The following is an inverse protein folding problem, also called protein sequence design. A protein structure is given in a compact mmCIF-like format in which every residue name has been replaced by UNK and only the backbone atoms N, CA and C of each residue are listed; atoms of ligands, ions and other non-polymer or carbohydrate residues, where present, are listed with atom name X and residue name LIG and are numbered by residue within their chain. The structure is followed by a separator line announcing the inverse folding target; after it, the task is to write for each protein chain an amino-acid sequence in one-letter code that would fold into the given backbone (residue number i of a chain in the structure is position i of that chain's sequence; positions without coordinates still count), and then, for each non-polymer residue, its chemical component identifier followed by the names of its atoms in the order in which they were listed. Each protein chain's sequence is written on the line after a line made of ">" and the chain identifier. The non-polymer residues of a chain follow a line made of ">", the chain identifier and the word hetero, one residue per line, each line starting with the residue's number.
data_IF_620237392783
#
_entry.id   IF_620237392783
#
_cell.length_a   1.000
_cell.length_b   1.000
_cell.length_c   1.000
_cell.angle_alpha   90.00
_cell.angle_beta   90.00
_cell.angle_gamma   90.00
#
_symmetry.space_group_name_H-M   'P 1'
#
loop_
_entity.id
_entity.type
_entity.pdbx_description
1 polymer ?
#
# COMPACT_ATOMS: atom_id res chain seq x y z
N UNK A 1 -37.80 1.09 3.12
CA UNK A 1 -36.54 1.40 4.39
C UNK A 1 -37.43 1.34 5.72
N UNK A 2 -36.63 1.15 6.25
CA UNK A 2 -37.06 1.07 7.91
C UNK A 2 -37.39 2.31 8.45
N UNK A 3 -36.88 3.88 7.98
CA UNK A 3 -36.78 4.93 8.46
C UNK A 3 -37.75 5.76 8.27
N UNK A 4 -38.43 5.34 6.53
CA UNK A 4 -39.47 5.23 6.18
C UNK A 4 -40.95 5.00 7.04
N UNK A 5 -40.60 4.08 7.07
CA UNK A 5 -42.26 3.21 8.08
C UNK A 5 -42.34 3.74 9.79
N UNK A 6 -41.27 4.42 10.11
CA UNK A 6 -41.65 4.72 11.81
C UNK A 6 -41.50 6.83 11.56
N UNK A 7 -42.99 7.30 12.21
CA UNK A 7 -42.98 8.56 12.48
C UNK A 7 -42.19 9.66 13.03
N UNK A 8 -41.42 8.91 13.86
CA UNK A 8 -40.60 9.56 14.93
C UNK A 8 -38.89 8.82 14.76
N UNK A 9 -38.15 9.28 14.40
CA UNK A 9 -36.48 8.76 14.66
C UNK A 9 -36.19 9.10 16.05
N UNK A 10 -36.37 7.63 16.65
CA UNK A 10 -36.17 7.54 17.94
C UNK A 10 -34.65 6.53 17.78
N UNK A 11 -34.16 6.69 19.20
CA UNK A 11 -32.70 6.04 19.32
C UNK A 11 -32.79 4.43 18.87
N UNK A 12 -33.88 3.60 19.33
CA UNK A 12 -34.11 2.37 19.41
C UNK A 12 -34.29 1.97 17.63
N UNK A 13 -35.25 3.05 17.02
CA UNK A 13 -35.24 2.90 15.38
C UNK A 13 -33.76 3.11 14.91
N UNK A 14 -32.89 4.05 15.20
CA UNK A 14 -31.27 4.56 14.48
C UNK A 14 -30.52 2.99 15.20
N UNK A 15 -30.40 2.46 16.38
CA UNK A 15 -29.96 1.47 16.54
C UNK A 15 -30.15 0.62 15.74
N UNK A 16 -31.31 0.40 15.60
CA UNK A 16 -31.84 -1.13 14.69
C UNK A 16 -31.63 -1.20 13.28
N UNK A 17 -31.65 0.57 12.46
CA UNK A 17 -31.00 0.80 11.04
C UNK A 17 -29.37 0.46 11.37
N UNK A 18 -28.86 0.59 12.37
CA UNK A 18 -27.29 0.82 12.05
C UNK A 18 -26.71 -0.91 12.28
N UNK A 19 -27.48 -1.40 13.81
CA UNK A 19 -27.22 -2.91 13.34
C UNK A 19 -27.18 -3.81 12.61
N UNK A 20 -28.45 -3.33 11.76
CA UNK A 20 -28.90 -4.36 10.23
C UNK A 20 -28.19 -4.63 9.46
N UNK A 21 -27.08 -3.32 9.34
CA UNK A 21 -26.18 -2.68 8.40
C UNK A 21 -24.51 -3.43 8.85
N UNK A 22 -24.49 -3.39 9.76
CA UNK A 22 -23.07 -3.76 10.04
C UNK A 22 -22.96 -5.48 10.42
N UNK A 23 -24.36 -6.39 10.80
CA UNK A 23 -24.63 -7.11 10.90
C UNK A 23 -24.13 -8.28 9.49
N UNK A 24 -24.62 -7.44 8.48
CA UNK A 24 -24.77 -7.64 6.83
C UNK A 24 -23.19 -7.23 6.28
N UNK A 25 -22.37 -6.36 6.51
CA UNK A 25 -21.27 -5.83 5.65
C UNK A 25 -20.43 -6.22 6.50
N UNK A 26 -19.83 -5.88 7.63
CA UNK A 26 -18.67 -5.51 7.93
C UNK A 26 -17.93 -7.21 8.46
N UNK A 27 -19.04 -8.67 8.78
CA UNK A 27 -17.99 -9.74 9.20
C UNK A 27 -17.51 -9.71 7.91
N UNK A 28 -18.09 -10.18 6.60
CA UNK A 28 -17.59 -10.42 5.46
C UNK A 28 -16.75 -9.53 5.24
N UNK A 29 -16.54 -8.05 5.47
CA UNK A 29 -15.74 -7.48 4.93
C UNK A 29 -14.17 -7.44 5.70
N UNK A 30 -14.27 -7.61 6.97
CA UNK A 30 -12.88 -7.62 7.39
C UNK A 30 -12.66 -9.26 7.99
N UNK A 31 -13.22 -10.33 7.28
CA UNK A 31 -12.70 -11.44 6.72
C UNK A 31 -12.15 -11.24 5.71
N UNK A 32 -12.27 -10.83 4.89
CA UNK A 32 -11.92 -10.73 3.43
C UNK A 32 -10.40 -9.82 3.32
N UNK A 33 -10.74 -8.89 4.17
CA UNK A 33 -9.11 -8.08 4.94
C UNK A 33 -8.35 -8.72 5.77
N UNK A 34 -8.73 -9.92 6.57
CA UNK A 34 -7.98 -10.98 7.01
C UNK A 34 -7.38 -11.53 6.55
N UNK A 35 -8.10 -12.23 5.61
CA UNK A 35 -7.74 -13.34 4.45
C UNK A 35 -6.84 -12.78 3.49
N UNK A 36 -7.22 -11.56 2.67
CA UNK A 36 -6.06 -11.26 2.15
C UNK A 36 -5.04 -10.19 2.56
N UNK A 37 -4.83 -10.23 3.74
CA UNK A 37 -3.20 -9.80 4.72
C UNK A 37 -2.88 -11.28 5.10
N UNK A 38 -3.68 -12.08 5.33
CA UNK A 38 -2.57 -13.38 5.48
C UNK A 38 -2.27 -14.19 4.10
N UNK A 39 -2.84 -13.81 2.71
CA UNK A 39 -2.51 -14.17 1.68
C UNK A 39 -1.50 -13.17 1.24
N UNK A 40 -1.21 -11.95 1.85
CA UNK A 40 -0.06 -11.05 1.26
C UNK A 40 0.94 -11.82 2.04
N UNK A 41 0.83 -11.72 3.23
CA UNK A 41 2.26 -12.39 3.99
C UNK A 41 2.75 -13.34 3.72
N UNK A 42 1.78 -14.39 3.52
CA UNK A 42 2.34 -15.67 2.95
C UNK A 42 2.51 -16.06 1.19
N UNK A 43 2.01 -15.30 0.66
CA UNK A 43 2.14 -15.92 -1.08
C UNK A 43 2.77 -14.78 -1.72
N UNK A 44 2.66 -13.23 -1.27
CA UNK A 44 3.29 -12.31 -2.08
C UNK A 44 4.16 -11.91 -1.91
N UNK A 45 4.95 -11.00 -3.05
CA UNK A 45 6.55 -10.70 -2.88
C UNK A 45 6.30 -9.83 -2.11
N UNK A 46 7.58 -8.79 -1.39
CA UNK A 46 7.46 -8.40 -0.47
C UNK A 46 7.61 -6.85 -0.80
N UNK A 47 7.87 -6.92 -2.20
CA UNK A 47 7.80 -5.69 -2.90
C UNK A 47 5.99 -5.08 -2.87
N UNK A 48 5.35 -5.86 -2.85
CA UNK A 48 3.52 -5.72 -2.29
C UNK A 48 3.36 -5.70 -0.89
N UNK A 49 4.21 -5.43 -0.35
CA UNK A 49 3.72 -5.39 1.07
C UNK A 49 3.68 -4.16 1.72
N UNK A 50 4.46 -3.09 1.69
CA UNK A 50 4.66 -1.69 1.40
C UNK A 50 3.34 -0.92 1.48
N UNK A 51 2.87 -1.25 0.14
CA UNK A 51 1.53 -0.55 -0.71
C UNK A 51 0.63 -0.95 -0.01
N UNK A 52 0.09 -2.25 0.02
CA UNK A 52 -0.95 -3.04 0.69
C UNK A 52 -1.08 -2.92 2.09
N UNK A 53 0.09 -3.35 2.86
CA UNK A 53 0.17 -2.48 4.51
C UNK A 53 -0.24 -0.94 4.88
N UNK A 54 -0.05 -0.22 3.55
CA UNK A 54 -0.41 1.03 3.65
C UNK A 54 -1.94 1.48 3.40
N UNK A 55 -2.23 0.32 2.43
CA UNK A 55 -4.01 0.39 1.84
C UNK A 55 -4.87 -0.11 2.57
N UNK A 56 -4.04 -1.11 3.64
CA UNK A 56 -4.95 -1.98 4.72
C UNK A 56 -5.11 -1.30 5.56
N UNK A 57 -4.53 -0.58 5.96
CA UNK A 57 -4.90 0.35 7.19
C UNK A 57 -5.81 1.69 7.21
N UNK A 58 -6.19 1.89 5.86
CA UNK A 58 -7.01 2.68 5.61
C UNK A 58 -8.45 1.80 5.31
N UNK A 59 -8.14 0.51 4.91
CA UNK A 59 -9.68 0.05 4.88
C UNK A 59 -9.97 -0.97 5.95
N UNK A 60 -9.34 -1.01 7.26
CA UNK A 60 -9.56 -1.19 8.50
C UNK A 60 -10.41 -0.06 8.71
N UNK A 61 -9.77 1.30 8.44
CA UNK A 61 -10.46 2.38 9.02
C UNK A 61 -11.47 2.60 8.43
N UNK A 62 -11.73 2.34 7.26
CA UNK A 62 -13.21 2.68 6.25
C UNK A 62 -13.27 3.72 5.90
N UNK A 63 -11.85 4.43 5.22
CA UNK A 63 -11.26 5.39 4.56
C UNK A 63 -10.66 5.43 3.12
N UNK A 64 -10.62 3.90 2.75
CA UNK A 64 -10.27 3.43 1.21
C UNK A 64 -10.33 4.79 0.11
N UNK A 65 -11.80 5.61 0.57
CA UNK A 65 -11.83 6.45 -0.46
C UNK A 65 -11.55 7.86 -0.42
N UNK A 66 -10.29 8.13 0.54
CA UNK A 66 -9.79 8.89 1.03
C UNK A 66 -8.61 9.59 0.47
N UNK A 67 -8.40 9.86 -1.17
CA UNK A 67 -7.33 10.09 -1.82
C UNK A 67 -6.60 11.34 -2.24
N UNK A 68 -5.48 11.59 -1.68
CA UNK A 68 -4.81 12.60 -1.83
C UNK A 68 -4.95 12.99 -3.21
N UNK A 69 -5.26 14.70 -3.80
CA UNK A 69 -5.13 15.24 -4.43
C UNK A 69 -3.35 15.08 -5.04
N UNK A 70 -3.13 15.14 -6.07
CA UNK A 70 -1.72 14.74 -6.35
C UNK A 70 -1.12 15.24 -7.78
N UNK A 71 -0.04 15.66 -7.76
CA UNK A 71 0.01 16.24 -9.02
C UNK A 71 0.20 15.34 -10.73
N UNK A 72 -0.04 16.10 -12.19
CA UNK A 72 -0.21 15.38 -13.07
C UNK A 72 1.46 14.09 -13.44
N UNK A 73 2.33 14.53 -12.66
CA UNK A 73 3.71 13.75 -12.44
C UNK A 73 3.76 12.09 -11.83
N UNK A 74 2.77 12.32 -10.56
CA UNK A 74 2.56 11.32 -9.71
C UNK A 74 1.44 10.39 -10.21
N UNK A 75 0.69 10.71 -11.25
CA UNK A 75 -0.35 10.14 -11.45
C UNK A 75 0.08 8.81 -12.30
N UNK A 76 1.35 8.52 -13.22
CA UNK A 76 1.26 7.39 -13.94
C UNK A 76 1.97 6.13 -12.65
N UNK A 77 3.20 6.60 -11.92
CA UNK A 77 3.51 5.62 -10.89
C UNK A 77 2.79 5.54 -9.93
N UNK A 78 1.57 6.18 -9.63
CA UNK A 78 0.53 5.86 -8.50
C UNK A 78 -0.56 4.79 -9.50
N UNK A 79 -0.61 4.83 -10.52
CA UNK A 79 -1.85 3.85 -11.84
C UNK A 79 -1.20 2.44 -11.34
N UNK A 80 0.10 2.47 -11.38
CA UNK A 80 0.96 1.02 -11.20
C UNK A 80 0.39 0.82 -9.98
N UNK A 81 1.00 1.25 -8.40
CA UNK A 81 0.81 1.42 -7.51
C UNK A 81 -0.85 0.27 -7.17
N UNK A 82 -1.96 0.98 -7.58
CA UNK A 82 -3.09 0.98 -7.45
C UNK A 82 -3.54 -0.56 -8.21
N UNK A 83 -3.16 -0.61 -9.42
CA UNK A 83 -2.69 -2.38 -9.98
C UNK A 83 -2.24 -3.37 -9.03
N UNK A 84 -1.37 -2.64 -8.24
CA UNK A 84 -0.70 -4.04 -7.45
C UNK A 84 -1.61 -4.23 -5.95
N UNK A 85 -2.56 -3.09 -5.80
CA UNK A 85 -3.22 -2.99 -4.59
C UNK A 85 -4.28 -3.61 -4.82
N UNK A 86 -4.02 -5.25 -3.46
CA UNK A 86 -5.23 -5.55 -3.20
C UNK A 86 -6.85 -5.07 -2.70
N UNK A 87 -6.19 -4.12 -1.95
CA UNK A 87 -7.46 -3.15 -1.14
C UNK A 87 -8.10 -2.38 -1.89
N UNK A 88 -7.60 -2.25 -3.08
CA UNK A 88 -8.10 -0.85 -4.16
C UNK A 88 -9.86 -1.04 -4.24
N UNK A 89 -10.22 -2.16 -4.54
CA UNK A 89 -11.38 -2.08 -4.44
C UNK A 89 -12.34 -2.11 -3.58
N UNK A 90 -11.82 -1.55 -2.28
CA UNK A 90 -12.62 -1.32 -0.75
C UNK A 90 -13.07 -0.18 -0.79
N UNK A 91 -13.09 0.51 -1.85
CA UNK A 91 -13.41 2.30 -1.90
C UNK A 91 -14.78 2.51 -1.69
N UNK A 92 -15.26 1.21 -2.80
CA UNK A 92 -16.86 1.63 -2.88
C UNK A 92 -18.12 1.49 -1.52
N UNK A 93 -16.73 0.44 -1.19
CA UNK A 93 -17.73 -0.02 -0.01
C UNK A 93 -17.96 0.79 1.44
N UNK A 94 -16.68 1.83 1.26
CA UNK A 94 -16.29 2.77 2.40
C UNK A 94 -17.16 3.86 1.99
N UNK A 95 -17.56 4.07 0.62
CA UNK A 95 -18.54 5.25 0.46
C UNK A 95 -20.11 5.13 0.74
N UNK A 96 -20.08 3.70 0.76
CA UNK A 96 -21.52 2.72 0.95
C UNK A 96 -21.59 2.88 2.80
N UNK A 97 -20.30 3.24 3.28
CA UNK A 97 -20.65 2.88 4.59
C UNK A 97 -20.99 4.21 5.22
N UNK A 98 -19.92 5.26 4.79
CA UNK A 98 -20.38 6.40 5.07
C UNK A 98 -21.26 7.17 4.66
N UNK A 99 -21.88 6.90 3.72
CA UNK A 99 -23.38 7.13 3.34
C UNK A 99 -24.50 6.49 4.21
N UNK A 100 -24.24 5.52 4.62
CA UNK A 100 -25.05 5.14 5.78
C UNK A 100 -25.08 5.83 6.92
N UNK A 101 -23.79 5.88 7.28
CA UNK A 101 -24.16 7.24 8.68
C UNK A 101 -24.92 8.60 8.34
N UNK A 102 -24.86 8.82 7.04
CA UNK A 102 -25.38 10.44 6.61
C UNK A 102 -26.86 10.10 6.70
N UNK A 103 -27.51 9.31 6.11
CA UNK A 103 -28.78 8.62 5.75
C UNK A 103 -29.85 9.14 6.80
N UNK A 104 -29.60 8.83 8.04
CA UNK A 104 -30.44 8.98 9.16
C UNK A 104 -30.48 10.90 9.36
N UNK A 105 -29.25 11.46 9.47
CA UNK A 105 -29.15 13.04 9.14
C UNK A 105 -30.09 13.65 7.95
N UNK A 106 -29.82 12.83 7.01
CA UNK A 106 -30.67 13.26 5.54
C UNK A 106 -32.26 13.11 5.48
N UNK A 107 -32.66 11.80 6.33
CA UNK A 107 -34.15 11.76 6.60
C UNK A 107 -34.99 12.93 7.04
N UNK A 108 -33.84 13.02 8.41
CA UNK A 108 -34.50 14.03 9.89
C UNK A 108 -34.29 15.30 9.01
N UNK A 109 -33.72 15.85 8.10
CA UNK A 109 -33.85 16.86 7.22
C UNK A 109 -34.71 17.20 6.40
N UNK A 110 -35.02 16.33 6.00
CA UNK A 110 -36.20 15.70 4.93
C UNK A 110 -37.21 16.30 5.29
N UNK A 111 -37.70 15.45 6.55
CA UNK A 111 -39.27 15.92 7.32
C UNK A 111 -38.84 17.36 7.98
N UNK A 112 -38.10 17.66 8.17
CA UNK A 112 -37.92 19.14 8.75
C UNK A 112 -38.29 20.15 7.66
N UNK A 113 -37.58 19.75 6.60
CA UNK A 113 -37.74 21.27 5.34
C UNK A 113 -39.03 20.87 4.55
N UNK A 114 -39.33 19.69 4.14
CA UNK A 114 -39.71 19.55 2.99
C UNK A 114 -40.74 18.14 2.83
N UNK A 115 -42.03 18.40 2.81
CA UNK A 115 -43.10 17.17 3.02
C UNK A 115 -43.13 16.35 2.11
N UNK A 116 -42.65 16.69 0.71
CA UNK A 116 -42.37 16.14 -0.64
C UNK A 116 -41.19 15.07 -0.42
N UNK A 117 -40.96 14.12 0.06
CA UNK A 117 -39.55 13.50 -0.34
C UNK A 117 -39.47 12.73 -1.47
N UNK A 118 -40.01 13.14 -2.86
CA UNK A 118 -39.43 12.23 -4.14
C UNK A 118 -39.18 14.13 -4.42
N UNK A 119 -39.35 15.11 -4.63
CA UNK A 119 -38.62 16.53 -4.80
C UNK A 119 -37.67 16.70 -4.08
N UNK A 120 -37.48 15.88 -2.33
CA UNK A 120 -36.02 16.35 -1.96
C UNK A 120 -35.38 15.65 -2.23
N UNK A 121 -34.99 14.47 -2.56
CA UNK A 121 -34.27 13.15 -2.95
C UNK A 121 -33.98 13.59 -4.47
N UNK A 122 -34.82 13.99 -5.06
CA UNK A 122 -34.17 14.93 -6.55
C UNK A 122 -33.32 16.09 -6.36
N UNK A 123 -33.76 16.86 -5.85
CA UNK A 123 -32.72 17.96 -5.31
C UNK A 123 -31.75 17.64 -4.98
N UNK A 124 -31.53 16.61 -3.91
CA UNK A 124 -30.05 16.35 -3.43
C UNK A 124 -29.30 15.66 -4.55
N UNK A 125 -29.97 14.82 -5.30
CA UNK A 125 -29.41 14.18 -6.84
C UNK A 125 -29.25 15.06 -7.47
N UNK A 126 -29.61 16.00 -7.98
CA UNK A 126 -29.31 17.23 -9.30
C UNK A 126 -28.09 18.04 -8.18
N UNK A 127 -27.86 18.23 -7.02
CA UNK A 127 -26.91 18.92 -6.48
C UNK A 127 -25.71 18.18 -6.11
N UNK A 128 -25.30 16.75 -6.18
CA UNK A 128 -24.64 15.49 -5.80
C UNK A 128 -24.47 15.18 -7.59
N UNK A 129 -24.98 15.48 -8.91
CA UNK A 129 -24.40 15.89 -10.30
C UNK A 129 -24.20 16.64 -10.66
N UNK A 130 -24.45 18.12 -9.85
CA UNK A 130 -23.36 19.21 -10.91
C UNK A 130 -22.46 19.37 -9.98
N UNK A 131 -22.28 19.01 -8.26
CA UNK A 131 -21.01 18.62 -8.00
C UNK A 131 -19.92 17.67 -8.75
N UNK A 132 -20.92 16.86 -8.80
CA UNK A 132 -19.60 15.77 -9.67
C UNK A 132 -18.64 16.32 -10.97
N UNK A 133 -19.70 16.81 -11.64
CA UNK A 133 -19.92 17.31 -12.71
C UNK A 133 -18.64 18.64 -13.14
N UNK A 134 -18.41 19.50 -11.98
CA UNK A 134 -17.55 20.36 -11.47
C UNK A 134 -16.61 19.80 -11.13
N UNK A 135 -16.26 19.12 -10.18
CA UNK A 135 -14.92 18.88 -9.50
C UNK A 135 -14.04 18.25 -10.78
N UNK A 136 -12.69 17.77 -9.90
CA UNK A 136 -11.93 16.93 -10.61
C UNK A 136 -12.16 15.37 -10.27
N UNK A 137 -11.53 14.44 -11.93
CA UNK A 137 -11.60 13.17 -11.65
C UNK A 137 -11.80 12.22 -10.63
N UNK A 138 -10.54 12.90 -9.89
CA UNK A 138 -10.64 11.89 -8.32
C UNK A 138 -11.59 12.24 -7.94
N UNK A 139 -12.00 13.36 -7.15
CA UNK A 139 -12.90 13.91 -6.31
C UNK A 139 -14.35 12.98 -6.73
N UNK A 140 -14.17 13.40 -8.09
CA UNK A 140 -15.72 12.96 -8.19
C UNK A 140 -16.02 11.88 -8.41
N UNK A 141 -14.92 10.45 -8.62
CA UNK A 141 -15.23 9.30 -8.58
C UNK A 141 -14.60 9.24 -7.03
N UNK A 142 -14.58 9.21 -6.30
CA UNK A 142 -14.08 8.94 -4.39
C UNK A 142 -14.79 9.42 -3.39
N UNK A 143 -15.14 10.91 -3.78
CA UNK A 143 -16.39 11.45 -3.24
C UNK A 143 -17.91 10.86 -2.92
N UNK A 144 -17.76 10.77 -1.61
CA UNK A 144 -19.32 10.27 -1.00
C UNK A 144 -20.37 11.51 -1.44
N UNK A 145 -19.89 12.69 -1.81
CA UNK A 145 -21.11 13.48 -1.97
C UNK A 145 -21.04 13.69 -3.26
N UNK A 146 -19.95 13.76 -4.24
CA UNK A 146 -19.80 13.71 -5.97
C UNK A 146 -21.22 12.11 -5.89
N UNK A 147 -21.25 11.26 -5.65
CA UNK A 147 -21.45 10.23 -5.77
C UNK A 147 -23.24 9.67 -5.15
N UNK A 148 -23.41 10.80 -4.25
CA UNK A 148 -24.87 10.73 -3.61
C UNK A 148 -25.90 10.14 -4.22
N UNK A 149 -26.13 10.99 -5.67
CA UNK A 149 -27.25 11.10 -6.80
C UNK A 149 -27.31 9.39 -7.02
N UNK A 150 -26.23 8.28 -6.73
CA UNK A 150 -26.55 6.89 -7.19
C UNK A 150 -27.44 6.53 -6.17
N UNK A 151 -27.13 6.84 -4.88
CA UNK A 151 -28.23 6.03 -3.55
C UNK A 151 -29.30 6.99 -3.77
N UNK A 152 -29.45 7.93 -4.09
CA UNK A 152 -30.68 9.08 -4.21
C UNK A 152 -31.31 8.55 -5.60
N UNK A 153 -30.98 7.81 -6.77
CA UNK A 153 -31.62 6.67 -7.82
C UNK A 153 -32.67 5.75 -6.78
N UNK A 154 -31.42 5.27 -6.10
CA UNK A 154 -32.49 3.92 -5.95
C UNK A 154 -33.29 4.11 -4.25
N UNK A 155 -33.31 5.19 -3.92
CA UNK A 155 -33.98 5.81 -2.91
C UNK A 155 -35.25 6.12 -3.70
N UNK A 156 -35.76 7.16 -4.92
CA UNK A 156 -36.42 7.21 -5.68
C UNK A 156 -36.82 6.47 -6.90
N UNK A 157 -36.30 5.42 -6.87
CA UNK A 157 -36.69 4.22 -7.63
C UNK A 157 -37.55 3.46 -6.91
N UNK A 158 -37.51 3.44 -5.59
CA UNK A 158 -37.83 2.72 -4.59
C UNK A 158 -39.84 3.45 -4.02
N UNK A 159 -39.52 4.92 -4.07
CA UNK A 159 -40.72 5.56 -3.87
C UNK A 159 -41.51 6.11 -4.95
N UNK A 160 -40.97 5.87 -6.30
CA UNK A 160 -41.79 5.36 -7.02
C UNK A 160 -42.63 4.16 -7.13
N UNK A 161 -41.87 3.13 -7.22
CA UNK A 161 -42.48 1.86 -7.24
C UNK A 161 -43.91 1.42 -5.94
N UNK A 162 -43.13 2.59 -4.70
CA UNK A 162 -44.46 2.71 -3.94
C UNK A 162 -45.86 3.26 -4.46
N UNK A 163 -45.91 3.84 -5.68
CA UNK A 163 -46.92 4.28 -6.25
C UNK A 163 -47.20 3.84 -7.64
N UNK A 164 -46.80 2.75 -7.99
CA UNK A 164 -47.15 1.80 -9.33
C UNK A 164 -48.40 0.41 -8.56
N UNK A 165 -48.90 -0.22 -9.39
CA UNK A 165 -49.82 -1.35 -8.81
C UNK A 165 -48.56 -2.61 -9.09
N UNK A 166 -48.77 -3.87 -7.99
CA UNK A 166 -47.90 -4.73 -8.72
C UNK A 166 -48.19 -5.56 -10.31
N UNK A 167 -49.08 -4.84 -10.64
CA UNK A 167 -50.05 -5.80 -11.51
C UNK A 167 -49.43 -5.76 -13.05
N UNK A 168 -48.73 -4.11 -13.04
CA UNK A 168 -48.16 -3.63 -14.47
C UNK A 168 -47.14 -3.90 -14.90
N UNK A 169 -46.06 -4.17 -13.94
CA UNK A 169 -44.21 -4.56 -13.57
C UNK A 169 -44.28 -6.16 -14.16
N UNK A 170 -44.77 -6.86 -13.92
CA UNK A 170 -44.47 -8.03 -14.47
C UNK A 170 -45.30 -8.72 -15.50
N UNK A 171 -46.33 -7.58 -16.16
CA UNK A 171 -46.98 -8.08 -17.48
C UNK A 171 -46.00 -7.60 -18.85
N UNK A 172 -45.15 -7.45 -18.87
CA UNK A 172 -44.02 -6.71 -19.80
C UNK A 172 -43.13 -8.28 -20.24
N UNK A 173 -43.51 -9.17 -21.27
CA UNK A 173 -42.12 -10.14 -21.26
C UNK A 173 -40.72 -9.61 -20.88
N UNK A 174 -39.86 -10.17 -20.58
CA UNK A 174 -38.91 -9.85 -19.91
C UNK A 174 -37.96 -9.66 -21.59
N UNK A 175 -37.53 -8.51 -21.63
CA UNK A 175 -36.83 -8.14 -22.87
C UNK A 175 -35.67 -8.69 -23.09
N UNK A 176 -35.61 -9.74 -23.95
CA UNK A 176 -35.15 -10.95 -25.12
C UNK A 176 -33.91 -9.99 -25.60
N UNK A 177 -33.32 -9.89 -24.44
CA UNK A 177 -31.62 -9.36 -24.89
C UNK A 177 -30.75 -10.27 -26.01
N UNK A 178 -30.92 -10.21 -26.86
CA UNK A 178 -30.19 -10.76 -27.95
C UNK A 178 -28.80 -10.96 -27.77
N UNK A 179 -28.21 -11.85 -26.93
CA UNK A 179 -26.71 -12.21 -26.59
C UNK A 179 -26.21 -12.42 -27.85
N UNK A 180 -25.94 -11.45 -28.41
CA UNK A 180 -24.50 -11.70 -29.63
C UNK A 180 -23.62 -12.33 -29.08
N UNK A 181 -22.90 -13.56 -30.17
CA UNK A 181 -21.44 -13.36 -29.32
C UNK A 181 -21.24 -13.91 -27.94
N UNK A 182 -21.61 -14.90 -27.43
CA UNK A 182 -20.79 -15.49 -25.91
C UNK A 182 -20.57 -16.66 -26.16
N UNK A 183 -19.61 -17.56 -26.06
CA UNK A 183 -18.95 -18.80 -25.93
C UNK A 183 -20.15 -19.64 -24.78
N UNK A 184 -21.16 -20.50 -25.22
CA UNK A 184 -22.12 -20.68 -24.47
C UNK A 184 -21.41 -21.75 -23.42
N UNK A 185 -20.35 -22.53 -23.50
CA UNK A 185 -19.65 -23.15 -22.00
C UNK A 185 -19.69 -21.91 -20.93
N UNK A 186 -18.90 -20.71 -21.49
CA UNK A 186 -18.58 -19.57 -20.21
C UNK A 186 -20.17 -19.55 -19.52
N UNK A 187 -21.13 -19.11 -20.31
CA UNK A 187 -22.30 -19.13 -19.87
C UNK A 187 -23.15 -20.02 -19.15
N UNK A 188 -23.59 -21.20 -19.61
CA UNK A 188 -23.68 -22.51 -18.72
C UNK A 188 -22.69 -22.65 -17.08
N UNK A 189 -21.77 -22.36 -17.41
CA UNK A 189 -21.05 -21.94 -15.96
C UNK A 189 -20.79 -21.67 -15.38
N UNK A 190 -21.11 -19.65 -15.85
CA UNK A 190 -21.43 -19.09 -14.96
C UNK A 190 -22.74 -18.94 -14.18
N UNK A 191 -23.44 -19.58 -15.00
CA UNK A 191 -25.04 -19.93 -13.97
C UNK A 191 -25.21 -21.15 -13.33
N UNK A 192 -23.93 -22.06 -13.21
CA UNK A 192 -23.93 -22.72 -12.44
C UNK A 192 -23.29 -22.65 -11.51
N UNK A 193 -21.88 -22.04 -11.63
CA UNK A 193 -21.26 -21.05 -10.40
C UNK A 193 -22.12 -20.56 -9.22
N UNK A 194 -22.91 -19.45 -10.42
CA UNK A 194 -23.90 -18.36 -9.84
C UNK A 194 -25.08 -19.25 -8.79
N UNK A 195 -25.65 -20.22 -9.13
CA UNK A 195 -26.77 -21.19 -8.29
C UNK A 195 -26.12 -21.72 -7.51
N UNK A 196 -24.93 -22.23 -7.31
CA UNK A 196 -24.08 -23.13 -6.47
C UNK A 196 -23.90 -21.76 -5.08
N UNK A 197 -23.16 -20.88 -5.38
CA UNK A 197 -22.45 -19.57 -4.72
C UNK A 197 -24.20 -18.93 -3.99
N UNK A 198 -25.16 -18.65 -4.73
CA UNK A 198 -26.56 -18.40 -4.14
C UNK A 198 -27.06 -19.03 -3.19
N UNK A 199 -26.99 -20.79 -3.60
CA UNK A 199 -27.17 -22.00 -2.44
C UNK A 199 -26.44 -21.66 -0.71
N UNK A 200 -25.22 -21.74 -1.31
CA UNK A 200 -24.74 -21.21 -0.39
C UNK A 200 -24.82 -20.54 0.82
N UNK A 201 -24.64 -19.40 -0.05
CA UNK A 201 -25.11 -17.77 0.43
C UNK A 201 -26.03 -18.22 1.05
N UNK A 202 -27.32 -18.51 0.76
CA UNK A 202 -28.66 -18.81 1.36
C UNK A 202 -28.91 -19.84 2.16
N UNK A 203 -27.81 -20.97 2.50
CA UNK A 203 -27.84 -21.96 3.52
C UNK A 203 -27.10 -21.49 4.55
N UNK A 204 -25.57 -20.78 4.48
CA UNK A 204 -24.39 -20.47 5.26
C UNK A 204 -24.98 -19.25 6.09
N UNK A 205 -25.66 -18.05 5.36
CA UNK A 205 -25.28 -16.34 5.42
C UNK A 205 -27.07 -16.01 6.39
N UNK A 206 -28.30 -16.69 5.28
CA UNK A 206 -29.19 -16.68 5.53
C UNK A 206 -29.78 -17.42 6.64
N UNK A 207 -29.90 -18.56 6.29
CA UNK A 207 -30.60 -19.64 7.46
C UNK A 207 -29.77 -19.87 8.66
N UNK A 208 -28.59 -19.69 9.28
CA UNK A 208 -28.09 -19.45 9.61
C UNK A 208 -27.15 -19.01 10.53
N UNK A 209 -26.43 -17.65 10.13
CA UNK A 209 -25.37 -16.49 10.59
C UNK A 209 -26.80 -15.47 10.77
N UNK A 210 -27.73 -15.16 9.75
CA UNK A 210 -28.56 -14.32 10.32
C UNK A 210 -29.68 -14.38 11.50
N UNK A 211 -29.62 -15.89 11.96
CA UNK A 211 -29.87 -15.82 12.96
C UNK A 211 -29.40 -16.22 14.24
N UNK A 212 -28.20 -16.02 14.81
CA UNK A 212 -27.28 -15.81 15.55
C UNK A 212 -27.95 -14.35 16.50
N UNK A 213 -27.52 -14.49 18.10
CA UNK A 213 -27.46 -13.96 18.81
C UNK A 213 -26.79 -12.08 18.82
N UNK A 214 -27.23 -11.08 18.88
CA UNK A 214 -26.22 -9.98 18.81
C UNK A 214 -24.80 -10.22 19.40
N UNK A 215 -24.51 -10.56 20.45
CA UNK A 215 -23.90 -10.31 21.38
C UNK A 215 -23.00 -11.52 20.22
N UNK A 216 -23.03 -12.39 20.30
CA UNK A 216 -22.21 -12.93 18.95
C UNK A 216 -21.84 -12.50 17.88
N UNK A 217 -22.66 -11.85 17.26
CA UNK A 217 -22.00 -11.31 15.78
C UNK A 217 -21.22 -9.76 16.30
N UNK A 218 -21.42 -9.30 17.31
CA UNK A 218 -20.40 -7.90 17.46
C UNK A 218 -19.46 -8.50 17.93
N UNK A 219 -19.15 -9.49 19.61
CA UNK A 219 -18.31 -10.48 19.31
C UNK A 219 -17.09 -10.66 17.82
N UNK A 220 -18.02 -11.48 16.98
CA UNK A 220 -17.47 -11.91 15.72
C UNK A 220 -16.61 -10.82 14.68
N UNK A 221 -17.41 -9.79 14.84
CA UNK A 221 -17.24 -8.46 14.45
C UNK A 221 -15.85 -7.69 14.89
N UNK A 222 -15.86 -7.29 16.23
CA UNK A 222 -14.53 -7.44 17.08
C UNK A 222 -13.25 -8.22 16.96
N UNK A 223 -13.32 -9.06 17.06
CA UNK A 223 -12.60 -10.24 16.04
C UNK A 223 -11.85 -9.76 15.58
N UNK A 224 -12.47 -10.24 14.41
CA UNK A 224 -11.83 -9.48 12.78
C UNK A 224 -11.67 -8.42 12.81
N UNK A 225 -12.26 -7.72 13.57
CA UNK A 225 -11.44 -6.26 13.35
C UNK A 225 -10.42 -6.37 13.85
N UNK A 226 -10.07 -6.47 15.23
CA UNK A 226 -8.89 -6.90 15.96
C UNK A 226 -7.93 -7.58 15.03
N UNK A 227 -8.19 -8.83 14.53
CA UNK A 227 -7.02 -9.53 13.79
C UNK A 227 -6.85 -8.64 12.10
N UNK A 228 -7.68 -8.21 11.63
CA UNK A 228 -7.03 -7.16 10.35
C UNK A 228 -6.66 -5.93 11.19
N UNK A 229 -6.42 -5.74 12.14
CA UNK A 229 -6.08 -4.30 12.53
C UNK A 229 -4.89 -4.37 13.08
N UNK A 230 -4.73 -5.47 13.65
CA UNK A 230 -3.00 -6.28 14.01
C UNK A 230 -2.11 -7.22 13.29
N UNK A 231 -2.77 -7.66 11.48
CA UNK A 231 -2.21 -7.47 10.62
C UNK A 231 -1.56 -6.10 9.85
N UNK A 232 -2.73 -5.20 10.00
CA UNK A 232 -3.19 -4.17 8.81
C UNK A 232 -1.67 -3.14 9.83
N UNK A 233 -1.39 -3.35 10.96
CA UNK A 233 -0.53 -2.27 11.97
C UNK A 233 1.16 -2.99 11.69
N UNK A 234 1.57 -4.14 11.25
CA UNK A 234 2.60 -4.35 10.84
C UNK A 234 3.57 -3.56 10.11
N UNK A 235 4.49 -3.06 10.63
CA UNK A 235 5.51 -2.31 9.89
C UNK A 235 5.50 -1.85 8.23
N UNK A 236 4.53 -1.16 7.61
CA UNK A 236 5.14 -0.72 5.98
C UNK A 236 6.49 -1.08 5.80
N UNK A 237 7.29 -1.36 6.73
CA UNK A 237 8.74 -1.64 6.31
C UNK A 237 8.57 -3.20 5.71
N UNK A 238 8.59 -3.72 5.05
CA UNK A 238 8.94 -5.31 4.63
C UNK A 238 9.77 -5.21 4.62
N UNK A 239 11.21 -4.19 4.95
CA UNK A 239 12.65 -4.85 4.28
C UNK A 239 13.05 -4.33 6.16
N UNK A 240 12.31 -3.91 7.17
CA UNK A 240 12.68 -4.12 8.72
C UNK A 240 13.22 -5.31 8.72
N UNK A 241 12.50 -6.45 8.36
CA UNK A 241 12.42 -7.93 8.40
C UNK A 241 13.22 -8.45 7.76
N UNK A 242 13.60 -7.85 6.75
CA UNK A 242 14.74 -8.51 5.15
C UNK A 242 16.02 -7.93 5.40
N UNK A 243 16.49 -7.57 6.49
CA UNK A 243 17.96 -7.97 5.92
C UNK A 243 19.16 -8.79 5.19
N UNK A 244 18.57 -8.99 4.25
CA UNK A 244 18.60 -10.27 3.61
C UNK A 244 20.20 -9.69 3.45
N UNK A 245 21.61 -10.68 3.69
CA UNK A 245 22.89 -10.48 4.04
C UNK A 245 23.35 -10.72 2.47
N UNK A 246 22.99 -10.30 1.37
CA UNK A 246 23.24 -10.61 0.23
C UNK A 246 23.22 -9.33 -1.09
N UNK A 247 24.19 -9.50 -2.29
CA UNK A 247 24.64 -8.59 -2.90
C UNK A 247 23.25 -8.91 -4.08
N UNK A 248 22.44 -7.92 -4.16
CA UNK A 248 21.65 -7.69 -5.20
C UNK A 248 22.22 -7.54 -6.62
N UNK A 249 21.81 -8.40 -7.23
CA UNK A 249 22.40 -8.66 -8.86
C UNK A 249 21.60 -7.78 -9.73
N UNK A 250 22.26 -6.76 -10.19
CA UNK A 250 21.55 -6.14 -11.13
C UNK A 250 21.46 -5.94 -12.91
N UNK A 251 22.88 -7.64 -12.54
CA UNK A 251 22.56 -7.77 -14.27
C UNK A 251 21.18 -8.33 -15.31
N UNK A 252 20.36 -9.00 -14.20
CA UNK A 252 19.12 -9.67 -14.76
C UNK A 252 18.30 -8.68 -15.38
N UNK A 253 18.26 -7.47 -15.23
CA UNK A 253 17.39 -6.26 -15.41
C UNK A 253 17.59 -5.78 -16.95
N UNK A 254 16.25 -6.27 -17.47
CA UNK A 254 15.82 -5.65 -18.96
C UNK A 254 15.72 -4.15 -19.09
N UNK A 255 15.73 -3.51 -19.30
CA UNK A 255 15.98 -2.38 -19.23
C UNK A 255 14.65 -1.73 -20.43
N UNK A 256 14.10 -2.82 -21.05
CA UNK A 256 13.30 -2.36 -21.94
C UNK A 256 11.82 -2.89 -22.25
N UNK A 257 11.88 -3.55 -20.61
CA UNK A 257 9.95 -4.40 -20.64
C UNK A 257 9.29 -2.81 -20.23
N UNK A 258 8.00 -3.09 -20.86
CA UNK A 258 6.96 -2.20 -20.56
C UNK A 258 5.91 -2.22 -18.74
N UNK A 259 6.99 -2.59 -18.20
CA UNK A 259 6.90 -2.67 -16.52
C UNK A 259 7.77 -1.21 -16.30
N UNK A 260 8.76 -1.17 -16.96
CA UNK A 260 9.70 -0.63 -16.55
C UNK A 260 9.73 1.24 -17.16
N UNK A 261 8.21 1.88 -17.31
CA UNK A 261 7.87 3.21 -17.43
C UNK A 261 7.53 3.51 -15.73
N UNK A 262 7.65 2.89 -15.01
CA UNK A 262 7.73 3.71 -13.40
C UNK A 262 9.27 4.60 -13.66
N UNK A 263 9.45 5.64 -13.56
CA UNK A 263 10.90 6.12 -13.39
C UNK A 263 11.72 5.47 -12.37
N UNK A 264 12.79 4.61 -13.18
CA UNK A 264 14.16 4.33 -12.80
C UNK A 264 14.37 4.27 -11.37
N UNK A 265 14.31 5.64 -10.70
CA UNK A 265 14.35 6.27 -9.41
C UNK A 265 13.58 5.54 -8.22
N UNK A 266 11.96 5.26 -8.39
CA UNK A 266 11.30 4.64 -7.86
C UNK A 266 11.22 3.25 -7.39
N UNK A 267 12.16 2.37 -8.28
CA UNK A 267 12.85 1.30 -8.19
C UNK A 267 13.79 0.67 -7.61
N UNK A 268 14.71 1.80 -7.53
CA UNK A 268 16.35 1.92 -7.01
C UNK A 268 16.03 2.42 -5.39
N UNK A 269 14.96 3.11 -5.10
CA UNK A 269 14.68 3.78 -4.10
C UNK A 269 14.05 2.81 -3.12
N UNK A 270 12.93 2.03 -4.11
CA UNK A 270 12.21 0.76 -3.47
C UNK A 270 13.21 -0.28 -3.42
N UNK A 271 13.84 -0.49 -3.58
CA UNK A 271 15.17 -1.66 -3.38
C UNK A 271 16.13 -1.07 -2.81
N UNK A 272 16.37 0.28 -2.37
CA UNK A 272 17.62 0.67 -1.25
C UNK A 272 16.97 0.89 -0.28
N UNK A 273 15.21 0.95 0.00
CA UNK A 273 14.38 1.21 0.78
C UNK A 273 14.89 2.49 2.02
N UNK A 274 15.03 3.96 1.38
CA UNK A 274 14.91 4.94 2.57
C UNK A 274 14.27 6.14 1.79
N UNK A 275 12.94 6.16 1.80
CA UNK A 275 12.62 7.81 1.31
C UNK A 275 12.99 9.23 2.22
N UNK A 276 12.99 8.92 3.49
CA UNK A 276 13.31 9.87 4.43
C UNK A 276 14.33 10.94 4.34
N UNK A 277 15.23 10.04 3.97
CA UNK A 277 16.76 10.49 3.69
C UNK A 277 17.58 11.40 2.91
N UNK A 278 16.32 12.22 2.14
CA UNK A 278 17.05 13.14 1.25
C UNK A 278 17.82 14.44 1.97
N UNK A 279 18.70 14.40 2.48
CA UNK A 279 19.54 15.26 3.33
C UNK A 279 20.41 15.80 2.84
N UNK A 280 20.55 17.20 1.73
CA UNK A 280 21.57 17.62 1.30
C UNK A 280 22.71 17.55 2.40
N UNK A 281 23.94 17.16 1.70
CA UNK A 281 25.26 17.19 2.17
C UNK A 281 25.87 19.51 1.63
N UNK A 282 25.86 20.10 2.39
CA UNK A 282 25.98 21.11 2.50
C UNK A 282 27.36 21.40 2.17
N UNK A 283 27.33 22.23 0.65
CA UNK A 283 28.89 22.28 0.30
C UNK A 283 29.22 21.76 -1.23
N UNK A 284 27.94 20.62 -1.40
CA UNK A 284 28.37 19.75 -2.56
C UNK A 284 27.56 20.40 -3.76
N UNK A 285 28.28 19.91 -4.65
CA UNK A 285 27.61 20.28 -6.22
C UNK A 285 27.02 18.76 -6.69
N UNK A 286 25.39 18.97 -6.84
CA UNK A 286 25.05 18.03 -7.46
C UNK A 286 24.82 17.99 -9.06
N UNK A 287 24.65 16.71 -9.64
CA UNK A 287 24.05 16.73 -11.26
C UNK A 287 23.22 17.02 -11.44
N UNK A 288 23.16 17.98 -12.35
CA UNK A 288 21.41 18.23 -13.31
C UNK A 288 21.27 17.12 -14.16
N UNK A 289 21.64 15.84 -14.04
CA UNK A 289 21.73 14.90 -14.89
C UNK A 289 20.10 14.06 -15.36
N UNK A 290 19.34 14.75 -14.45
CA UNK A 290 18.22 14.04 -13.76
C UNK A 290 17.20 15.27 -13.27
N UNK A 291 16.75 15.82 -13.13
CA UNK A 291 16.31 17.21 -12.16
C UNK A 291 16.18 18.39 -12.38
N UNK A 292 15.21 18.56 -13.13
CA UNK A 292 14.79 19.72 -13.39
C UNK A 292 14.08 20.44 -12.66
N UNK A 293 13.82 20.06 -11.62
CA UNK A 293 13.29 20.60 -10.16
C UNK A 293 13.86 20.60 -9.32
N UNK A 294 13.68 21.33 -7.68
CA UNK A 294 14.31 21.30 -6.90
C UNK A 294 13.93 20.18 -5.69
N UNK A 295 14.98 18.54 -6.47
CA UNK A 295 15.20 18.11 -5.69
C UNK A 295 16.87 17.38 -5.58
N UNK A 296 17.13 17.03 -3.96
CA UNK A 296 18.67 16.80 -4.58
C UNK A 296 18.42 15.33 -3.99
N UNK A 297 18.70 14.18 -4.83
CA UNK A 297 18.92 12.93 -4.16
C UNK A 297 20.64 12.84 -3.87
N UNK A 298 20.58 11.40 -2.79
CA UNK A 298 21.60 11.24 -2.59
C UNK A 298 21.97 10.35 -3.44
N UNK A 299 23.19 10.32 -3.86
CA UNK A 299 24.13 9.28 -4.84
C UNK A 299 24.56 10.02 -6.08
N UNK A 300 24.77 11.46 -6.32
CA UNK A 300 25.80 11.83 -7.11
C UNK A 300 26.08 13.53 -6.74
N UNK A 301 27.00 13.20 -5.53
CA UNK A 301 27.29 14.53 -5.04
C UNK A 301 29.19 14.34 -5.39
N UNK A 302 29.81 15.80 -5.78
CA UNK A 302 30.98 16.21 -6.44
C UNK A 302 31.09 17.06 -4.64
N UNK A 303 32.47 17.36 -4.19
CA UNK A 303 32.84 18.16 -3.59
C UNK A 303 34.35 18.21 -3.43
N UNK A 304 35.32 19.67 -3.62
CA UNK A 304 36.68 19.40 -4.16
C UNK A 304 37.12 19.26 -2.85
N UNK A 305 36.79 19.49 -1.98
CA UNK A 305 37.41 18.88 -0.48
C UNK A 305 37.51 17.77 0.31
N UNK A 306 36.08 16.73 -0.55
CA UNK A 306 35.75 15.72 0.17
C UNK A 306 34.87 15.66 1.42
N UNK A 307 34.74 14.68 1.68
CA UNK A 307 33.27 14.34 2.70
C UNK A 307 33.85 14.62 4.33
N UNK A 308 35.13 14.27 4.44
CA UNK A 308 36.03 14.03 5.28
C UNK A 308 36.74 15.33 5.96
N UNK A 309 35.87 16.25 6.64
CA UNK A 309 36.72 17.64 7.07
C UNK A 309 37.79 17.39 8.47
N UNK A 310 37.89 16.18 9.04
CA UNK A 310 38.89 15.89 10.05
C UNK A 310 39.48 14.68 9.84
N UNK A 311 41.04 14.77 9.51
CA UNK A 311 41.74 13.43 9.85
C UNK A 311 41.85 13.03 11.07
N UNK A 312 41.89 11.61 11.41
CA UNK A 312 41.93 10.72 12.55
C UNK A 312 43.76 10.58 13.18
N UNK A 313 44.29 11.85 12.80
CA UNK A 313 45.62 11.69 12.95
C UNK A 313 46.19 11.68 14.54
N UNK A 314 45.20 12.18 15.23
CA UNK A 314 45.50 11.98 16.60
C UNK A 314 45.36 10.58 17.43
N UNK A 315 43.93 10.11 17.21
CA UNK A 315 43.85 8.66 16.84
C UNK A 315 44.49 7.60 16.71
N UNK A 316 44.99 7.90 15.35
CA UNK A 316 45.89 6.77 14.34
C UNK A 316 47.07 6.45 15.60
N UNK A 317 47.74 8.22 15.91
CA UNK A 317 48.82 8.23 17.19
C UNK A 317 48.80 7.10 18.19
N UNK A 318 47.41 7.55 18.55
CA UNK A 318 47.74 6.79 20.14
C UNK A 318 47.52 4.94 19.99
N UNK A 319 47.22 4.71 18.82
CA UNK A 319 47.00 2.97 18.35
C UNK A 319 48.63 2.94 18.03
N UNK A 320 49.03 3.89 17.54
CA UNK A 320 50.38 3.11 17.05
C UNK A 320 51.38 3.39 18.67
N UNK A 321 51.31 3.98 19.21
CA UNK A 321 51.56 3.70 20.56
C UNK A 321 51.45 2.78 21.91
N UNK A 322 49.94 2.68 21.72
CA UNK A 322 49.71 1.25 22.26
C UNK A 322 50.29 -0.03 21.53
N UNK A 323 50.19 0.05 20.39
CA UNK A 323 50.76 -1.11 19.77
C UNK A 323 52.58 -1.23 19.78
N UNK A 324 53.17 -0.26 20.12
CA UNK A 324 55.10 -0.30 20.31
C UNK A 324 54.80 -1.04 22.02
N UNK A 325 54.22 -1.06 22.93
CA UNK A 325 53.57 -1.46 24.17
C UNK A 325 53.34 -3.01 24.91
N UNK A 326 52.88 -3.96 22.69
CA UNK A 326 51.89 -4.87 23.09
C UNK A 326 52.75 -5.65 22.70
N UNK A 327 52.99 -6.52 23.33
CA UNK A 327 54.17 -7.85 23.12
C UNK A 327 53.11 -8.95 21.86
N UNK A 328 51.99 -8.93 21.75
CA UNK A 328 51.59 -9.80 20.97
C UNK A 328 50.40 -9.10 20.20
N UNK A 329 50.36 -7.79 19.61
CA UNK A 329 49.44 -7.05 19.12
C UNK A 329 49.86 -6.62 17.20
N UNK A 330 49.32 -6.66 16.43
CA UNK A 330 49.04 -6.35 15.02
C UNK A 330 48.25 -5.22 15.30
N UNK A 331 48.96 -4.54 14.26
CA UNK A 331 48.24 -3.01 13.71
C UNK A 331 47.28 -3.29 11.99
N UNK A 332 46.47 -2.96 12.87
CA UNK A 332 45.42 -3.17 11.37
C UNK A 332 44.91 -2.22 10.83
N UNK A 333 45.77 -1.47 9.73
CA UNK A 333 45.36 -0.56 9.42
C UNK A 333 44.61 -0.75 8.01
N UNK A 334 43.25 -0.01 8.17
CA UNK A 334 42.38 0.01 6.62
C UNK A 334 42.22 0.94 5.88
N UNK A 335 42.79 2.36 6.30
CA UNK A 335 42.93 3.59 5.75
C UNK A 335 43.76 3.77 4.55
N UNK A 336 44.57 2.44 4.54
CA UNK A 336 45.41 2.89 1.93
C UNK A 336 44.48 2.47 1.49
N UNK A 337 43.53 1.38 1.89
CA UNK A 337 42.48 0.93 0.73
C UNK A 337 41.79 2.23 0.74
N UNK A 338 41.29 2.86 1.15
CA UNK A 338 40.08 3.67 1.55
C UNK A 338 40.32 4.79 0.52
N UNK A 339 42.19 5.75 0.87
CA UNK A 339 42.41 6.30 -0.19
C UNK A 339 42.42 6.30 -1.50
N UNK A 340 42.15 7.90 -2.38
CA UNK A 340 42.60 7.65 -3.83
C UNK A 340 43.55 8.02 -4.46
N UNK A 341 44.00 8.03 -5.49
CA UNK A 341 45.31 8.44 -6.45
C UNK A 341 45.57 9.53 -5.40
N UNK A 342 44.96 10.58 -4.96
CA UNK A 342 45.51 12.09 -4.51
C UNK A 342 46.01 11.77 -3.02
N UNK A 343 46.21 10.77 -2.12
CA UNK A 343 46.20 10.11 -0.88
C UNK A 343 45.60 10.87 -0.01
N UNK A 344 44.29 10.74 -0.24
CA UNK A 344 43.17 11.24 0.32
C UNK A 344 42.18 10.55 0.76
N UNK A 345 41.74 10.07 1.94
CA UNK A 345 40.15 9.45 1.80
C UNK A 345 39.09 10.81 1.80
N UNK A 346 38.05 10.76 1.09
CA UNK A 346 37.54 11.70 0.50
C UNK A 346 36.01 10.91 1.24
N UNK A 347 35.76 9.86 1.87
CA UNK A 347 34.51 9.38 2.07
C UNK A 347 33.42 8.96 0.95
N UNK A 348 34.00 9.38 -0.43
CA UNK A 348 33.15 8.99 -1.28
C UNK A 348 34.31 8.74 -2.89
N UNK A 349 33.36 8.12 -3.26
CA UNK A 349 34.54 7.67 -4.84
C UNK A 349 34.43 8.62 -6.04
N UNK A 350 35.48 9.27 -6.23
CA UNK A 350 35.52 10.78 -7.11
C UNK A 350 35.36 10.34 -8.73
N UNK A 351 35.47 9.09 -9.03
CA UNK A 351 34.90 8.98 -10.43
C UNK A 351 33.15 8.56 -11.10
N UNK A 352 32.31 8.29 -10.14
CA UNK A 352 31.48 7.37 -10.33
C UNK A 352 30.11 8.74 -8.83
N UNK A 353 31.06 9.24 -7.98
CA UNK A 353 30.47 9.78 -6.97
C UNK A 353 29.55 8.93 -5.71
N UNK A 354 30.05 7.94 -5.95
CA UNK A 354 29.36 6.79 -4.95
C UNK A 354 29.76 7.16 -3.47
N UNK A 355 29.13 7.28 -2.18
CA UNK A 355 29.45 7.83 -0.59
C UNK A 355 29.91 6.28 -0.17
N UNK A 356 30.66 6.34 0.51
CA UNK A 356 31.32 4.87 1.29
C UNK A 356 30.42 4.49 2.80
N UNK A 357 29.99 5.86 3.33
CA UNK A 357 29.64 6.09 4.60
C UNK A 357 28.61 6.55 4.79
N UNK A 358 27.32 5.93 5.44
CA UNK A 358 26.20 6.32 6.09
C UNK A 358 25.72 7.40 7.18
N UNK A 359 24.63 7.87 7.20
CA UNK A 359 24.21 9.16 8.08
C UNK A 359 25.30 9.09 9.71
N UNK A 360 25.35 7.82 10.01
CA UNK A 360 25.93 7.65 11.06
C UNK A 360 27.85 7.13 11.60
N UNK A 361 28.51 7.52 10.21
CA UNK A 361 29.50 7.41 9.96
C UNK A 361 29.88 5.93 10.26
N UNK A 362 29.03 4.98 9.69
CA UNK A 362 29.45 3.69 9.54
C UNK A 362 29.65 3.26 8.22
N UNK A 363 30.83 2.35 7.40
CA UNK A 363 30.61 2.32 6.20
C UNK A 363 29.33 1.32 5.36
N UNK A 364 29.32 2.32 4.18
CA UNK A 364 28.10 1.37 3.93
C UNK A 364 28.25 -0.14 3.07
N UNK A 365 27.39 -0.23 1.99
CA UNK A 365 28.04 -1.46 1.00
C UNK A 365 29.43 -1.38 0.23
N UNK A 366 29.23 0.04 -0.27
CA UNK A 366 30.47 0.19 -1.05
C UNK A 366 31.43 0.61 -0.72
N UNK A 367 31.37 1.02 0.88
CA UNK A 367 32.64 1.12 1.90
C UNK A 367 33.16 -0.39 2.41
N UNK A 368 32.22 -1.28 2.80
CA UNK A 368 32.65 -2.31 3.35
C UNK A 368 33.31 -3.53 1.91
N UNK A 369 32.86 -3.38 0.69
CA UNK A 369 33.31 -3.50 -0.35
C UNK A 369 34.74 -3.11 -0.69
N UNK A 370 35.29 -1.70 -0.70
CA UNK A 370 36.11 -1.37 -0.55
C UNK A 370 37.24 -2.35 -0.25
N UNK A 371 37.17 -2.06 1.47
CA UNK A 371 38.10 -2.71 2.98
C UNK A 371 37.69 -4.35 2.45
N UNK A 372 36.93 -5.23 1.73
CA UNK A 372 36.80 -6.78 1.50
C UNK A 372 38.38 -6.91 1.49
N UNK A 373 39.47 -6.81 0.40
CA UNK A 373 40.52 -7.34 0.42
C UNK A 373 40.98 -7.32 1.62
N UNK A 374 41.24 -6.88 2.22
CA UNK A 374 42.21 -6.46 3.88
C UNK A 374 41.80 -7.58 4.50
N UNK A 375 40.23 -7.65 4.33
CA UNK A 375 39.90 -8.73 5.94
C UNK A 375 40.08 -9.81 5.33
N UNK A 376 39.84 -10.03 3.90
CA UNK A 376 40.26 -11.72 3.37
C UNK A 376 41.51 -12.02 3.31
N UNK A 377 42.68 -11.46 3.74
CA UNK A 377 44.16 -11.47 3.62
C UNK A 377 44.19 -11.83 5.26
N UNK A 378 42.98 -10.97 6.27
CA UNK A 378 43.54 -11.39 7.40
C UNK A 378 42.74 -12.64 7.92
N UNK A 379 42.02 -12.78 7.46
CA UNK A 379 41.20 -14.56 7.46
C UNK A 379 42.40 -15.15 7.50
N UNK A 380 42.84 -15.52 6.18
CA UNK A 380 43.88 -16.49 5.54
C UNK A 380 44.76 -16.21 6.96
N UNK A 381 45.48 -15.06 7.57
CA UNK A 381 46.25 -14.69 8.07
C UNK A 381 46.10 -15.38 9.43
N UNK A 382 45.04 -15.43 10.40
CA UNK A 382 45.15 -16.09 11.32
C UNK A 382 43.85 -17.44 11.01
N UNK A 383 44.04 -17.80 10.32
CA UNK A 383 43.45 -19.54 9.88
C UNK A 383 41.72 -19.14 10.59
N UNK A 384 41.66 -17.91 10.48
CA UNK A 384 40.40 -17.91 10.77
C UNK A 384 39.40 -18.82 9.33
N UNK A 385 39.07 -20.13 9.62
CA UNK A 385 37.84 -20.27 8.33
C UNK A 385 37.05 -19.23 8.24
N UNK A 386 36.67 -18.15 6.95
CA UNK A 386 35.93 -17.88 6.40
C UNK A 386 34.96 -18.86 5.86
N UNK A 387 33.59 -19.55 5.83
CA UNK A 387 33.47 -20.71 4.69
C UNK A 387 33.50 -20.27 3.79
N UNK A 388 34.33 -21.42 2.91
CA UNK A 388 34.35 -20.80 1.57
C UNK A 388 32.75 -20.85 0.92
N UNK A 389 32.87 -19.84 -0.22
CA UNK A 389 31.35 -20.50 -0.79
C UNK A 389 31.14 -21.35 -1.38
N UNK A 390 31.48 -22.29 -1.67
CA UNK A 390 31.28 -23.67 -1.89
C UNK A 390 30.28 -24.49 -0.88
N UNK A 391 30.68 -23.82 0.28
CA UNK A 391 29.17 -24.58 1.36
C UNK A 391 27.98 -23.71 1.12
N UNK A 392 27.93 -22.50 -0.12
CA UNK A 392 26.05 -22.14 -0.23
C UNK A 392 25.78 -22.87 -1.52
N UNK A 393 26.78 -24.01 -2.48
CA UNK A 393 26.25 -24.30 -3.47
C UNK A 393 25.80 -25.91 -3.39
N UNK A 394 25.79 -26.46 -2.38
CA UNK A 394 25.39 -28.07 -2.08
C UNK A 394 23.98 -27.99 -1.91
N UNK A 395 22.76 -27.05 -2.33
CA UNK A 395 21.39 -27.13 -2.14
C UNK A 395 20.59 -27.03 -3.64
N UNK A 396 20.83 -27.79 -4.66
CA UNK A 396 19.61 -28.08 -5.34
C UNK A 396 20.57 -28.56 -6.78
N UNK A 397 20.73 -29.44 -7.36
CA UNK A 397 21.30 -29.85 -8.96
C UNK A 397 19.76 -30.09 -9.81
N UNK A 398 19.97 -28.75 -10.48
CA UNK A 398 19.01 -29.21 -12.14
C UNK A 398 19.18 -27.71 -12.74
N UNK A 399 20.56 -27.80 -13.55
CA UNK A 399 20.08 -26.94 -14.85
C UNK A 399 21.88 -27.56 -15.17
N UNK A 400 21.16 -28.67 -16.21
CA UNK A 400 21.82 -29.23 -17.30
C UNK A 400 20.89 -29.04 -18.93
#
# INVERSE_FOLDING_TARGET
>A
MILKRVGNLNTVTLGTFYYNRLKRILPLYYLVLTCGLIALFNFCPLSYWATNVASSRKAVALITNIKTKENATESYEKMLQDAQDLFVHTWSLCVEMQWYLLVPIVFFAQRQIVKLEKTFFAVIAAISIVYYLKVDEITSFYSVFARTWQFCCGILAFLCQSAMDPTELFGKPLLTLESECYEKKGLFLGIALSFIIATASYQFFEKNYLKWPPNTILSLIAGLFLSSAYLAMQSNDAFEGQNGSGTVDYSTINVDHAEWNMTLMRLINAKENSPTINTESKGCNYTDRFTGELMKPLGFCSMEDGLIERDEYFARLRIEEVAKRCQKCEIIDYYPVLVGSSGHYLGYNPYNNLLYLDNNNHFNRFGKEKIQPLFDQLSEKFNISIPSPQYMNQCNPRLS
#
